data_IF_936824399773
#
_entry.id   IF_936824399773
#
_cell.length_a   1.000
_cell.length_b   1.000
_cell.length_c   1.000
_cell.angle_alpha   90.00
_cell.angle_beta   90.00
_cell.angle_gamma   90.00
#
_symmetry.space_group_name_H-M   'P 1'
#
loop_
_entity.id
_entity.type
_entity.pdbx_description
1 polymer ?
#
# COMPACT_ATOMS: atom_id res chain seq x y z
N UNK A 1 20.64 0.46 -26.48
CA UNK A 1 19.92 2.05 -26.25
C UNK A 1 18.28 1.12 -25.08
N UNK A 2 18.62 1.45 -24.15
CA UNK A 2 19.44 2.22 -22.87
C UNK A 2 18.82 1.55 -21.54
N UNK A 3 19.33 0.86 -20.72
CA UNK A 3 19.48 0.93 -19.48
C UNK A 3 18.99 1.68 -18.79
N UNK A 4 17.99 2.94 -18.41
CA UNK A 4 17.95 3.79 -17.75
C UNK A 4 16.83 3.23 -16.40
N UNK A 5 17.19 2.06 -15.79
CA UNK A 5 16.04 1.72 -14.74
C UNK A 5 15.95 2.97 -13.50
N UNK A 6 15.43 3.86 -13.82
CA UNK A 6 15.20 4.95 -12.59
C UNK A 6 15.79 4.97 -11.55
N UNK A 7 16.61 4.83 -10.95
CA UNK A 7 16.94 4.55 -9.59
C UNK A 7 15.96 5.02 -8.94
N UNK A 8 15.01 4.33 -8.05
CA UNK A 8 14.33 4.98 -7.17
C UNK A 8 15.36 5.32 -5.68
N UNK A 9 15.24 6.36 -5.14
CA UNK A 9 16.40 6.49 -4.23
C UNK A 9 15.51 6.74 -2.67
N UNK A 10 16.39 5.64 -2.18
CA UNK A 10 15.49 5.92 -0.49
C UNK A 10 15.21 7.12 -0.14
N UNK A 11 15.59 8.27 -0.38
CA UNK A 11 15.92 9.47 0.30
C UNK A 11 14.45 10.57 0.26
N UNK A 12 13.74 9.95 -0.81
CA UNK A 12 13.04 10.33 -1.46
C UNK A 12 11.73 10.49 -0.37
N UNK A 13 10.84 12.07 -0.43
CA UNK A 13 9.94 11.71 0.72
C UNK A 13 9.09 10.44 0.78
N UNK A 14 8.31 10.67 -0.70
CA UNK A 14 7.76 9.59 -0.86
C UNK A 14 7.56 7.87 -0.63
N UNK A 15 9.34 7.49 -0.43
CA UNK A 15 9.98 6.32 -0.19
C UNK A 15 10.03 6.31 1.37
N UNK A 16 10.43 7.70 1.51
CA UNK A 16 9.91 7.28 3.59
C UNK A 16 8.79 7.35 3.76
N UNK A 17 7.88 8.01 3.60
CA UNK A 17 6.55 7.92 3.97
C UNK A 17 5.99 6.39 3.91
N UNK A 18 5.69 5.96 5.44
CA UNK A 18 5.61 4.23 5.29
C UNK A 18 3.91 4.63 5.67
N UNK A 19 3.36 4.87 5.61
CA UNK A 19 1.59 5.25 5.83
C UNK A 19 1.31 4.09 5.18
N UNK A 20 0.27 3.46 5.65
CA UNK A 20 -0.61 2.28 4.97
C UNK A 20 -2.48 2.97 4.53
N UNK A 21 -2.25 4.32 4.46
CA UNK A 21 -3.39 5.21 4.49
C UNK A 21 -3.46 5.98 3.38
N UNK A 22 -4.89 6.40 2.46
CA UNK A 22 -4.47 7.15 1.23
C UNK A 22 -6.33 7.16 1.28
N UNK A 23 -6.47 9.10 1.51
CA UNK A 23 -8.22 9.11 1.39
C UNK A 23 -8.62 9.17 2.13
N UNK A 24 -9.50 8.18 2.31
CA UNK A 24 -10.95 7.73 2.89
C UNK A 24 -10.94 5.90 2.61
N UNK A 25 -9.74 5.63 2.00
CA UNK A 25 -9.55 4.10 2.05
C UNK A 25 -9.53 3.60 2.68
N UNK A 26 -9.75 2.39 3.47
CA UNK A 26 -9.72 1.41 5.02
C UNK A 26 -8.39 0.23 4.56
N UNK A 27 -8.51 -0.06 3.28
CA UNK A 27 -7.36 -1.11 2.99
C UNK A 27 -6.74 -1.16 2.36
N UNK A 28 -6.64 -0.58 0.93
CA UNK A 28 -5.84 -0.08 -0.10
C UNK A 28 -5.50 1.25 -0.23
N UNK A 29 -4.03 1.06 -0.42
CA UNK A 29 -2.96 2.42 -0.39
C UNK A 29 -2.16 2.52 -1.37
N UNK A 30 -1.75 3.38 -1.55
CA UNK A 30 -0.52 3.23 -3.02
C UNK A 30 0.93 3.48 -2.49
N UNK A 31 2.10 3.15 -2.80
CA UNK A 31 3.38 3.63 -2.29
C UNK A 31 4.48 3.13 -3.85
N UNK A 32 5.61 4.55 -3.61
CA UNK A 32 6.42 3.67 -4.67
C UNK A 32 7.67 2.75 -3.90
N UNK A 33 7.84 1.84 -4.76
CA UNK A 33 8.23 0.98 -4.16
C UNK A 33 9.50 0.87 -4.95
N UNK A 34 10.74 0.85 -4.49
CA UNK A 34 11.81 0.63 -4.75
C UNK A 34 12.53 -1.03 -5.47
N UNK A 35 11.54 -2.05 -4.69
CA UNK A 35 11.52 -3.38 -4.77
C UNK A 35 10.87 -3.64 -5.93
N UNK A 36 10.18 -3.15 -6.34
CA UNK A 36 8.72 -2.89 -7.34
C UNK A 36 9.49 -2.42 -8.40
N UNK A 37 10.01 -1.12 -8.37
CA UNK A 37 10.85 -0.24 -9.30
C UNK A 37 9.50 0.36 -9.88
N UNK A 38 8.86 0.85 -8.89
CA UNK A 38 7.73 2.05 -9.45
C UNK A 38 6.35 1.84 -8.45
N UNK A 39 5.38 2.58 -9.10
CA UNK A 39 3.81 1.78 -8.38
C UNK A 39 3.59 0.58 -7.74
N UNK A 40 3.57 0.65 -6.71
CA UNK A 40 3.04 -0.58 -5.99
C UNK A 40 1.54 -0.60 -5.02
N UNK A 41 0.79 -1.07 -4.80
CA UNK A 41 -0.79 -0.80 -4.60
C UNK A 41 -0.76 -1.95 -3.53
N UNK A 42 -0.93 -1.40 -2.06
CA UNK A 42 -0.48 -2.08 -0.75
C UNK A 42 -2.13 -2.72 -0.52
N UNK A 43 -2.29 -3.85 0.08
CA UNK A 43 -3.22 -4.28 0.68
C UNK A 43 -3.45 -4.62 2.03
N UNK A 44 -3.37 -3.82 3.16
CA UNK A 44 -3.79 -3.98 4.39
C UNK A 44 -4.93 -4.81 4.60
N UNK A 45 -4.64 -5.99 5.15
CA UNK A 45 -5.57 -6.70 5.48
C UNK A 45 -5.79 -7.19 7.26
N UNK A 46 -4.94 -6.20 8.10
CA UNK A 46 -4.90 -5.87 9.48
C UNK A 46 -4.96 -4.79 9.87
N UNK A 47 -5.81 -4.01 9.55
CA UNK A 47 -6.24 -2.64 9.76
C UNK A 47 -6.16 -2.88 11.32
N UNK A 48 -6.86 -4.05 12.00
CA UNK A 48 -6.68 -4.22 13.74
C UNK A 48 -5.03 -3.90 14.37
N UNK A 49 -4.41 -4.34 13.27
CA UNK A 49 -2.98 -4.36 13.79
C UNK A 49 -2.82 -5.53 14.83
N UNK A 50 -3.41 -6.52 14.53
CA UNK A 50 -2.84 -7.89 15.43
C UNK A 50 -2.41 -8.16 14.29
N UNK A 51 -1.02 -9.09 15.14
CA UNK A 51 -0.24 -10.13 14.42
C UNK A 51 0.69 -11.15 15.14
N UNK A 52 1.01 -12.17 14.98
CA UNK A 52 1.32 -13.69 15.93
C UNK A 52 2.83 -13.18 15.49
N UNK A 53 3.76 -12.57 14.80
CA UNK A 53 5.55 -12.35 15.02
C UNK A 53 5.53 -11.21 15.96
N UNK A 54 6.91 -11.30 16.46
CA UNK A 54 7.25 -10.83 18.05
C UNK A 54 8.44 -10.30 17.32
N UNK A 55 8.25 -9.12 16.12
CA UNK A 55 9.87 -8.76 15.60
C UNK A 55 9.87 -7.74 15.91
N UNK A 56 11.33 -8.02 16.53
CA UNK A 56 12.16 -6.75 17.27
C UNK A 56 12.41 -5.13 16.36
N UNK A 57 12.09 -5.76 15.12
CA UNK A 57 12.34 -4.41 14.65
C UNK A 57 11.31 -3.76 13.82
N UNK A 58 9.70 -4.31 13.94
CA UNK A 58 8.52 -3.93 13.93
C UNK A 58 8.41 -2.44 14.49
N UNK A 59 7.99 -1.53 13.23
CA UNK A 59 7.48 -0.27 13.42
C UNK A 59 5.83 0.11 13.67
N UNK A 60 5.33 -1.24 13.86
CA UNK A 60 4.01 -1.06 13.99
C UNK A 60 3.57 -0.26 15.41
N UNK A 61 2.76 1.00 15.55
CA UNK A 61 2.33 0.91 16.95
C UNK A 61 1.46 0.29 17.16
N UNK A 62 1.88 -0.80 18.03
CA UNK A 62 0.60 -1.78 18.78
C UNK A 62 -0.14 -0.66 20.15
N UNK A 63 0.20 0.03 20.63
CA UNK A 63 -0.57 0.92 21.34
C UNK A 63 -1.73 1.83 20.86
N UNK A 64 -1.98 2.03 19.50
CA UNK A 64 -2.92 2.33 19.12
C UNK A 64 -3.95 1.85 19.04
N UNK A 65 -5.41 1.79 18.58
CA UNK A 65 -6.43 1.11 18.30
C UNK A 65 -6.00 0.99 16.46
N UNK A 66 -6.77 0.10 16.37
CA UNK A 66 -6.48 -0.55 14.55
C UNK A 66 -8.17 0.48 14.21
N UNK A 67 -8.03 0.67 13.24
CA UNK A 67 -9.24 1.05 12.00
C UNK A 67 -10.77 0.88 12.63
N UNK A 68 -10.16 -1.08 11.65
CA UNK A 68 -11.30 -1.78 11.71
C UNK A 68 -10.87 -3.18 11.70
N UNK A 69 -11.67 -4.02 12.48
CA UNK A 69 -11.51 -5.49 13.52
C UNK A 69 -11.75 -6.44 12.34
N UNK A 70 -12.61 -6.42 11.27
CA UNK A 70 -12.48 -7.66 10.19
C UNK A 70 -12.33 -6.88 8.90
N UNK A 71 -11.74 -8.06 7.84
CA UNK A 71 -11.73 -7.56 6.51
C UNK A 71 -13.22 -7.70 5.64
N UNK A 72 -13.69 -6.59 4.87
CA UNK A 72 -15.05 -6.74 4.50
C UNK A 72 -13.95 -6.56 2.76
N UNK A 73 -14.41 -8.12 2.44
CA UNK A 73 -13.71 -8.37 1.14
C UNK A 73 -14.81 -7.37 0.06
N UNK A 74 -16.09 -7.04 0.24
CA UNK A 74 -16.76 -6.08 -0.92
C UNK A 74 -16.10 -5.08 -1.03
N UNK A 75 -16.23 -4.19 0.57
CA UNK A 75 -15.23 -2.69 0.36
C UNK A 75 -13.59 -2.98 0.08
N UNK A 76 -12.99 -4.13 0.43
CA UNK A 76 -11.53 -4.03 -0.46
C UNK A 76 -11.40 -4.09 -1.72
N UNK A 77 -12.95 -4.82 -2.45
CA UNK A 77 -12.14 -5.23 -3.52
C UNK A 77 -13.01 -3.50 -4.47
N UNK A 78 -13.77 -2.87 -3.77
CA UNK A 78 -14.36 -1.52 -4.71
C UNK A 78 -13.03 -0.68 -4.04
N UNK A 79 -12.57 -0.32 -3.39
CA UNK A 79 -11.08 0.01 -3.01
C UNK A 79 -10.20 -0.09 -4.20
N UNK A 80 -9.93 -1.17 -3.98
CA UNK A 80 -9.25 -2.02 -5.25
C UNK A 80 -9.23 -1.52 -6.61
N UNK A 81 -10.41 -1.05 -7.11
CA UNK A 81 -10.47 -1.28 -8.56
C UNK A 81 -11.13 -0.27 -8.56
N UNK A 82 -11.25 1.14 -7.71
CA UNK A 82 -11.23 2.33 -7.92
C UNK A 82 -9.52 3.08 -7.36
N UNK A 83 -8.69 2.52 -7.21
CA UNK A 83 -7.00 2.67 -6.64
C UNK A 83 -6.35 2.49 -8.30
N UNK A 84 -7.03 1.47 -8.97
CA UNK A 84 -6.48 1.12 -10.37
C UNK A 84 -6.99 1.79 -10.98
N UNK A 85 -8.20 2.27 -11.14
CA UNK A 85 -8.74 2.80 -12.03
C UNK A 85 -8.14 4.53 -11.91
N UNK A 86 -7.99 4.90 -10.54
CA UNK A 86 -7.50 6.40 -10.64
C UNK A 86 -6.10 6.18 -10.54
N UNK A 87 -4.82 5.69 -10.37
CA UNK A 87 -3.73 5.21 -10.90
C UNK A 87 -3.79 5.60 -12.67
N UNK A 88 -4.44 4.78 -13.13
CA UNK A 88 -4.66 4.70 -14.96
C UNK A 88 -4.82 5.81 -15.47
N UNK A 89 -5.90 6.48 -14.66
CA UNK A 89 -6.56 7.99 -15.12
C UNK A 89 -5.57 8.92 -14.90
N UNK A 90 -4.23 8.81 -14.08
CA UNK A 90 -3.50 9.71 -13.59
C UNK A 90 -3.87 10.45 -12.50
N UNK A 91 -4.65 10.08 -11.40
CA UNK A 91 -4.99 10.94 -10.25
C UNK A 91 -3.58 10.66 -9.22
N UNK A 92 -3.50 10.03 -9.19
CA UNK A 92 -2.14 9.76 -8.48
C UNK A 92 -1.21 11.11 -8.58
N UNK A 93 -0.96 11.18 -9.89
CA UNK A 93 0.28 12.00 -10.11
C UNK A 93 0.21 13.44 -10.04
N UNK A 94 -1.78 13.64 -9.12
CA UNK A 94 -2.20 15.29 -9.05
C UNK A 94 -2.16 15.09 -7.52
N UNK A 95 -1.81 13.63 -6.95
CA UNK A 95 -1.65 14.44 -5.38
C UNK A 95 -0.07 14.76 -4.68
N UNK A 96 -0.67 15.43 -3.83
CA UNK A 96 0.84 15.95 -3.54
C UNK A 96 2.03 15.25 -2.74
N UNK A 97 1.49 14.16 -2.27
CA UNK A 97 2.11 13.35 -1.79
C UNK A 97 3.51 12.93 -3.00
N UNK A 98 2.82 12.62 -4.10
CA UNK A 98 3.65 12.19 -5.73
C UNK A 98 4.23 13.35 -6.05
N UNK A 99 4.16 14.93 -6.46
CA UNK A 99 4.44 15.54 -6.90
C UNK A 99 5.75 15.52 -7.52
N UNK A 100 6.94 14.91 -6.39
CA UNK A 100 8.76 14.85 -6.76
C UNK A 100 8.51 13.40 -7.98
N UNK A 101 7.71 12.72 -8.16
CA UNK A 101 7.97 11.42 -8.57
C UNK A 101 6.06 11.05 -9.34
N UNK A 102 5.79 11.98 -9.72
CA UNK A 102 4.46 11.97 -10.44
C UNK A 102 4.60 10.95 -12.36
N UNK A 103 5.26 10.91 -12.44
CA UNK A 103 5.95 9.81 -13.37
C UNK A 103 5.89 8.52 -13.28
N UNK A 104 6.48 8.05 -12.06
CA UNK A 104 6.25 6.84 -11.63
C UNK A 104 4.90 6.21 -10.86
N UNK A 105 3.51 7.23 -10.84
CA UNK A 105 2.27 6.82 -10.53
C UNK A 105 1.20 6.20 -11.18
N UNK A 106 2.11 6.33 -12.84
CA UNK A 106 0.79 5.91 -14.23
C UNK A 106 0.92 4.42 -14.30
N UNK A 107 2.06 3.40 -14.20
CA UNK A 107 2.08 2.33 -14.23
C UNK A 107 1.92 1.65 -12.88
N UNK A 108 0.71 0.51 -12.39
CA UNK A 108 0.81 -0.30 -11.46
C UNK A 108 1.86 -1.47 -11.82
N UNK A 109 2.77 -1.55 -10.52
CA UNK A 109 4.09 -2.95 -10.96
C UNK A 109 3.54 -4.04 -10.16
N UNK A 110 3.00 -4.23 -9.57
CA UNK A 110 2.28 -5.20 -8.40
C UNK A 110 1.10 -4.49 -7.44
N UNK A 111 0.78 -5.27 -7.21
CA UNK A 111 -0.38 -5.19 -5.96
C UNK A 111 0.05 -6.29 -4.65
N UNK A 112 0.54 -6.07 -4.21
CA UNK A 112 0.55 -6.59 -2.40
C UNK A 112 -0.26 -7.03 -0.84
N UNK A 113 -0.54 -7.83 -0.31
CA UNK A 113 -0.72 -7.76 0.65
C UNK A 113 0.51 -7.62 1.42
N UNK A 114 0.07 -6.03 1.83
CA UNK A 114 1.13 -5.57 2.85
C UNK A 114 0.52 -4.57 3.99
N UNK A 115 0.78 -4.60 4.74
CA UNK A 115 -0.26 -4.08 6.16
C UNK A 115 0.44 -4.06 7.41
N UNK A 116 -0.37 -3.92 8.49
CA UNK A 116 0.40 -3.79 10.28
C UNK A 116 0.47 -5.19 10.74
N UNK A 117 -0.06 -6.02 10.35
CA UNK A 117 0.29 -7.58 10.25
C UNK A 117 1.07 -8.54 9.63
N UNK A 118 0.48 -9.70 9.92
CA UNK A 118 0.76 -10.73 9.65
C UNK A 118 -0.85 -10.82 8.24
N UNK A 119 -0.45 -11.22 7.01
CA UNK A 119 -1.76 -11.04 6.07
C UNK A 119 -2.45 -12.73 6.33
N UNK A 120 -1.66 -13.82 6.61
CA UNK A 120 -2.11 -15.05 6.54
C UNK A 120 -2.94 -15.27 7.66
N UNK A 121 -2.91 -14.65 8.83
CA UNK A 121 -3.77 -14.41 9.78
C UNK A 121 -5.32 -14.23 9.54
N UNK A 122 -5.97 -13.43 9.28
CA UNK A 122 -7.12 -13.15 9.02
C UNK A 122 -8.04 -14.42 8.80
N UNK A 123 -9.48 -14.60 8.98
CA UNK A 123 -9.89 -15.16 8.88
C UNK A 123 -10.62 -15.99 7.81
N UNK A 124 -10.85 -15.11 6.63
CA UNK A 124 -11.13 -15.24 5.48
C UNK A 124 -9.89 -14.60 4.32
N UNK A 125 -8.92 -15.24 5.01
CA UNK A 125 -7.54 -14.99 4.07
C UNK A 125 -7.56 -15.73 2.62
N UNK A 126 -8.49 -16.70 2.83
CA UNK A 126 -7.86 -17.69 1.44
C UNK A 126 -9.22 -17.17 0.55
N UNK A 127 -10.35 -15.93 0.28
CA UNK A 127 -11.53 -15.71 -0.40
C UNK A 127 -10.57 -14.10 -0.78
N UNK A 128 -8.98 -13.44 0.14
CA UNK A 128 -8.73 -12.23 -0.36
C UNK A 128 -7.95 -12.74 -1.59
N UNK A 129 -7.30 -14.21 -2.16
CA UNK A 129 -6.40 -14.60 -2.76
C UNK A 129 -7.04 -14.45 -4.30
#
# INVERSE_FOLDING_TARGET
MGEDSTEIKSTWAVVQDHTRHFSDFTFVYPVISRRSKGLSIGVNLNPDKVCNFDCIYCEVDRRTPGAVTEVDLSQMKDELTAMVRFASDGGLAREPKFDEVAWLTREVRDIAFSGDGEPTMIHNFAECV
#
